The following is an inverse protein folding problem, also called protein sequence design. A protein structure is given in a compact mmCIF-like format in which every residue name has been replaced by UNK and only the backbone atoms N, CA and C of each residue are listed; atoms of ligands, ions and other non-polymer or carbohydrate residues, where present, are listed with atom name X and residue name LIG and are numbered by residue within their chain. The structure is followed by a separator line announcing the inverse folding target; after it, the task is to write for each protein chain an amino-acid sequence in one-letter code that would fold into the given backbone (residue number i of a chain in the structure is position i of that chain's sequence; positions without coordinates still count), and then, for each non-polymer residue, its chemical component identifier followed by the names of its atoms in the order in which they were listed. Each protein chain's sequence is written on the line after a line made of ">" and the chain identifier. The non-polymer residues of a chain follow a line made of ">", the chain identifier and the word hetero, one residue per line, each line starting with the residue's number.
data_IF_042024771975
#
_entry.id   IF_042024771975
#
_cell.length_a   1.000
_cell.length_b   1.000
_cell.length_c   1.000
_cell.angle_alpha   90.00
_cell.angle_beta   90.00
_cell.angle_gamma   90.00
#
_symmetry.space_group_name_H-M   'P 1'
#
loop_
_entity.id
_entity.type
_entity.pdbx_description
1 polymer ?
#
# COMPACT_ATOMS: atom_id res chain seq x y z
N UNK A 1 -3.91 -5.42 9.62
CA UNK A 1 -3.41 -4.72 10.28
C UNK A 1 -1.86 -4.86 11.02
N UNK A 2 -0.71 -4.04 9.55
CA UNK A 2 0.04 -4.31 10.19
C UNK A 2 1.14 -3.01 10.40
N UNK A 3 2.01 -3.16 11.13
CA UNK A 3 3.01 -2.11 11.44
C UNK A 3 4.42 -2.10 11.30
N UNK A 4 5.04 -1.47 10.36
CA UNK A 4 6.27 -1.00 10.44
C UNK A 4 6.99 -0.22 10.81
N UNK A 5 8.41 -0.69 11.03
CA UNK A 5 9.53 0.61 11.29
C UNK A 5 10.05 1.42 10.61
N UNK A 6 10.23 2.58 10.36
CA UNK A 6 10.57 3.63 9.25
C UNK A 6 12.26 3.70 9.78
N UNK A 7 12.85 2.55 9.80
CA UNK A 7 13.88 2.50 9.68
C UNK A 7 15.05 3.37 9.25
N UNK A 8 14.75 3.71 7.42
CA UNK A 8 15.25 4.70 6.69
C UNK A 8 14.35 6.01 6.87
N UNK A 9 13.85 6.83 7.00
CA UNK A 9 13.08 7.95 7.01
C UNK A 9 12.55 8.01 5.35
N UNK A 10 11.35 7.59 5.08
CA UNK A 10 10.47 7.29 3.55
C UNK A 10 9.59 8.52 4.13
N UNK A 11 9.56 9.78 3.05
CA UNK A 11 8.28 10.33 3.26
C UNK A 11 7.62 9.63 2.91
N UNK A 12 5.82 10.51 2.76
CA UNK A 12 5.00 9.75 2.11
C UNK A 12 5.00 9.84 0.75
N UNK A 13 5.50 11.34 0.60
CA UNK A 13 5.59 11.66 -1.04
C UNK A 13 6.61 10.57 -1.87
N UNK A 14 7.64 10.01 -1.12
CA UNK A 14 8.73 9.05 -2.17
C UNK A 14 8.14 7.23 -1.61
N UNK A 15 7.11 7.27 -1.13
CA UNK A 15 6.46 5.75 -0.31
C UNK A 15 5.45 5.88 -1.76
N UNK A 16 4.65 7.05 -1.81
CA UNK A 16 3.78 7.10 -2.53
C UNK A 16 4.05 6.84 -4.41
N UNK A 17 5.02 7.53 -4.71
CA UNK A 17 5.79 7.36 -5.92
C UNK A 17 6.24 5.81 -6.21
N UNK A 18 6.98 5.44 -4.89
CA UNK A 18 7.22 3.90 -5.45
C UNK A 18 5.95 2.91 -5.48
N UNK A 19 5.39 3.34 -4.91
CA UNK A 19 3.32 2.54 -4.90
C UNK A 19 2.96 2.66 -6.21
N UNK A 20 2.95 3.87 -6.63
CA UNK A 20 2.54 4.12 -8.00
C UNK A 20 3.34 3.62 -9.32
N UNK A 21 4.39 3.72 -9.23
CA UNK A 21 5.29 2.93 -10.39
C UNK A 21 5.77 1.45 -10.00
N UNK A 22 6.32 1.19 -9.13
CA UNK A 22 7.00 -0.05 -8.64
C UNK A 22 6.12 -1.13 -8.12
N UNK A 23 5.49 -0.61 -6.89
CA UNK A 23 4.63 -1.58 -6.72
C UNK A 23 3.01 -2.11 -7.19
N UNK A 24 3.01 -1.03 -7.90
CA UNK A 24 2.04 -1.31 -8.93
C UNK A 24 2.34 -2.31 -10.33
N UNK A 25 3.60 -1.98 -10.79
CA UNK A 25 3.94 -2.71 -11.86
C UNK A 25 4.29 -4.49 -11.17
N UNK A 26 4.38 -4.23 -10.18
CA UNK A 26 4.94 -5.66 -8.83
C UNK A 26 3.57 -6.57 -9.13
N UNK A 27 2.47 -5.89 -8.30
CA UNK A 27 1.67 -6.33 -8.21
C UNK A 27 1.21 -6.37 -10.09
N UNK A 28 0.40 -5.49 -10.85
CA UNK A 28 0.49 -6.44 -11.97
C UNK A 28 1.01 -7.23 -12.56
N UNK A 29 2.39 -7.92 -12.59
CA UNK A 29 3.39 -8.35 -12.91
C UNK A 29 2.95 -10.30 -12.10
N UNK A 30 2.18 -9.85 -10.80
CA UNK A 30 2.30 -10.77 -9.69
C UNK A 30 0.52 -11.53 -10.05
N UNK A 31 -0.41 -10.46 -9.48
CA UNK A 31 -1.56 -10.65 -9.92
C UNK A 31 -2.37 -10.06 -11.15
N UNK A 32 -1.93 -9.61 -11.98
CA UNK A 32 -2.50 -9.66 -13.10
C UNK A 32 -3.66 -8.47 -13.20
N UNK A 33 -3.43 -7.36 -12.25
CA UNK A 33 -4.62 -6.08 -12.07
C UNK A 33 -4.32 -4.94 -11.87
N UNK A 34 -4.77 -3.76 -12.17
CA UNK A 34 -4.52 -2.78 -12.40
C UNK A 34 -4.89 -1.77 -11.25
N UNK A 35 -3.78 -2.31 -10.40
CA UNK A 35 -3.86 -0.93 -9.05
C UNK A 35 -3.77 0.65 -9.04
N UNK A 36 -4.91 1.36 -8.68
CA UNK A 36 -4.68 2.50 -8.18
C UNK A 36 -4.51 2.85 -7.27
N UNK A 37 -3.32 3.99 -7.12
CA UNK A 37 -3.20 4.61 -5.88
C UNK A 37 -3.16 6.27 -5.79
N UNK A 38 -4.00 6.38 -4.64
CA UNK A 38 -4.31 7.72 -4.35
C UNK A 38 -3.65 8.38 -2.99
N UNK A 39 -2.90 9.48 -2.81
CA UNK A 39 -2.43 10.08 -1.83
C UNK A 39 -2.78 11.24 -1.29
N UNK A 40 -3.08 11.42 -0.08
CA UNK A 40 -3.77 12.13 0.97
C UNK A 40 -2.65 12.44 2.13
N UNK A 41 -1.97 13.55 0.81
CA UNK A 41 -0.96 14.81 1.28
C UNK A 41 -1.45 15.55 2.77
N UNK A 42 -2.22 15.72 2.96
CA UNK A 42 -3.15 16.52 4.07
C UNK A 42 -2.97 15.87 5.22
N UNK A 43 -3.25 14.11 5.46
CA UNK A 43 -2.62 13.23 6.05
C UNK A 43 -1.74 12.05 6.57
N UNK A 44 -0.49 12.54 5.23
CA UNK A 44 0.28 11.49 4.95
C UNK A 44 -0.03 10.34 4.77
N UNK A 45 -1.58 9.85 4.18
CA UNK A 45 -1.81 8.69 4.00
C UNK A 45 -2.22 8.37 2.20
N UNK A 46 -2.12 7.36 1.99
CA UNK A 46 -1.78 6.26 0.62
C UNK A 46 -2.98 5.31 0.83
N UNK A 47 -3.94 5.43 0.26
CA UNK A 47 -4.76 4.78 -0.54
C UNK A 47 -4.39 3.48 -1.36
N UNK A 48 -4.53 2.55 -1.50
CA UNK A 48 -4.51 1.60 -2.59
C UNK A 48 -5.68 0.83 -2.63
N UNK A 49 -6.48 1.30 -3.91
CA UNK A 49 -7.37 1.35 -4.47
C UNK A 49 -7.46 -0.03 -5.93
N UNK A 50 -8.92 -0.74 -5.65
CA UNK A 50 -8.68 -1.51 -6.36
C UNK A 50 -10.10 -1.83 -7.49
N UNK A 51 -10.15 -0.63 -8.41
CA UNK A 51 -11.59 -0.36 -8.87
C UNK A 51 -11.70 -1.88 -9.66
N UNK A 52 -11.45 -2.45 -10.45
CA UNK A 52 -11.85 -3.27 -10.91
C UNK A 52 -12.41 -4.88 -9.85
N UNK A 53 -12.12 -4.51 -9.03
CA UNK A 53 -12.69 -5.69 -7.81
C UNK A 53 -13.68 -5.54 -7.15
N UNK A 54 -12.96 -3.94 -5.76
CA UNK A 54 -13.89 -3.38 -5.20
C UNK A 54 -14.52 -2.10 -5.37
N UNK A 55 -15.71 -1.84 -4.75
CA UNK A 55 -15.22 -0.38 -4.76
C UNK A 55 -15.12 0.65 -3.59
N UNK A 56 -14.09 1.36 -3.79
CA UNK A 56 -13.08 1.90 -2.63
C UNK A 56 -11.72 1.57 -2.44
N UNK A 57 -11.07 1.77 -1.34
CA UNK A 57 -9.51 1.70 -1.13
C UNK A 57 -9.42 0.31 -0.24
N UNK A 58 -8.86 -0.79 -0.72
CA UNK A 58 -8.46 -1.86 -0.26
C UNK A 58 -7.39 -2.15 0.80
N UNK A 59 -6.46 -1.20 0.83
CA UNK A 59 -5.89 -0.81 1.76
C UNK A 59 -5.62 0.51 2.02
N UNK A 60 -5.03 1.24 3.16
CA UNK A 60 -4.63 2.04 3.55
C UNK A 60 -3.43 2.64 4.35
N UNK A 61 -2.73 3.03 3.62
CA UNK A 61 -1.31 3.24 4.71
C UNK A 61 -0.91 4.69 5.38
N UNK A 62 -1.19 4.72 6.63
CA UNK A 62 -0.82 5.71 7.00
C UNK A 62 0.81 6.22 7.62
N UNK A 63 1.78 7.52 6.70
CA UNK A 63 2.68 7.29 7.16
C UNK A 63 3.46 8.59 8.30
N UNK A 64 3.95 7.55 9.19
CA UNK A 64 4.64 8.95 10.28
C UNK A 64 6.13 8.58 10.27
N UNK A 65 6.63 9.61 10.97
CA UNK A 65 8.02 10.16 10.47
C UNK A 65 8.56 9.00 11.76
N UNK A 66 8.12 8.09 12.47
CA UNK A 66 8.44 6.91 12.85
C UNK A 66 8.21 5.17 12.29
N UNK A 67 7.20 5.57 11.71
CA UNK A 67 6.40 4.17 11.74
C UNK A 67 5.76 3.97 10.39
N UNK A 68 5.68 3.18 9.35
CA UNK A 68 4.32 2.94 8.63
C UNK A 68 3.26 2.17 9.16
N UNK A 69 2.26 2.28 8.74
CA UNK A 69 0.95 1.48 9.29
C UNK A 69 0.05 1.28 8.20
N UNK A 70 -0.17 -0.07 7.93
CA UNK A 70 -0.92 -0.41 7.19
C UNK A 70 -2.09 -0.91 7.28
N UNK A 71 -3.20 -1.00 7.39
CA UNK A 71 -5.18 -1.23 7.21
C UNK A 71 -5.69 -1.53 6.29
N UNK A 72 -6.02 -2.76 6.17
CA UNK A 72 -6.63 -3.18 5.63
C UNK A 72 -8.37 -3.13 5.46
N UNK A 73 -8.87 -2.39 4.68
CA UNK A 73 -9.90 -1.49 4.16
C UNK A 73 -10.77 -2.59 3.39
N UNK A 74 -10.30 -3.27 2.93
CA UNK A 74 -11.14 -4.50 1.77
C UNK A 74 -11.80 -5.62 3.18
N UNK A 75 -13.05 -5.57 3.47
CA UNK A 75 -13.93 -6.46 3.64
C UNK A 75 -14.57 -7.55 2.98
N UNK A 76 -14.44 -7.09 1.43
CA UNK A 76 -15.15 -8.96 0.65
C UNK A 76 -13.69 -9.38 0.23
N UNK A 77 -14.06 -10.77 0.81
CA UNK A 77 -13.00 -11.72 1.01
C UNK A 77 -12.57 -12.19 -0.92
N UNK A 78 -13.34 -11.58 -1.73
CA UNK A 78 -13.17 -12.78 -3.22
C UNK A 78 -12.09 -12.24 -3.70
N UNK A 79 -11.74 -10.86 -3.32
CA UNK A 79 -9.65 -11.25 -4.15
C UNK A 79 -9.05 -11.34 -2.77
N UNK A 80 -7.78 -11.65 -3.01
CA UNK A 80 -6.83 -11.84 -2.18
C UNK A 80 -6.22 -11.01 -1.71
N UNK A 81 -6.83 -10.00 -0.81
CA UNK A 81 -6.30 -8.80 -0.18
C UNK A 81 -5.35 -9.06 0.86
N UNK A 82 -5.63 -9.83 1.51
CA UNK A 82 -4.63 -10.71 2.43
C UNK A 82 -3.26 -10.76 1.28
N UNK A 83 -3.70 -11.45 0.27
CA UNK A 83 -2.03 -11.55 -0.48
C UNK A 83 -1.29 -10.13 -0.75
N UNK A 84 -2.57 -9.49 -1.18
CA UNK A 84 -1.76 -7.57 -1.34
C UNK A 84 -1.07 -7.14 -0.06
N UNK A 85 -1.90 -7.62 1.18
CA UNK A 85 -1.58 -6.76 1.87
C UNK A 85 -0.14 -7.45 2.45
N UNK A 86 0.01 -8.78 2.28
CA UNK A 86 1.22 -9.61 2.87
C UNK A 86 2.53 -8.66 1.68
N UNK A 87 1.72 -9.06 0.00
CA UNK A 87 2.50 -8.53 -0.86
C UNK A 87 3.55 -6.47 -0.51
N UNK A 88 2.14 -5.87 0.01
CA UNK A 88 2.54 -4.79 0.61
C UNK A 88 3.29 -4.73 1.87
N UNK A 89 3.52 -4.94 2.58
CA UNK A 89 4.06 -5.48 3.91
C UNK A 89 5.47 -5.98 3.40
N UNK A 90 5.74 -7.09 2.76
CA UNK A 90 7.01 -7.23 2.28
C UNK A 90 7.66 -5.94 1.77
N UNK A 91 7.01 -5.88 0.64
CA UNK A 91 7.95 -4.15 0.05
C UNK A 91 7.85 -3.16 0.84
N UNK A 92 7.18 -2.88 1.55
CA UNK A 92 7.26 -1.74 2.89
C UNK A 92 8.69 -2.27 3.59
N UNK A 93 8.63 -3.31 3.70
CA UNK A 93 9.56 -3.67 4.73
C UNK A 93 11.13 -4.34 4.30
N UNK A 94 11.34 -4.51 3.07
CA UNK A 94 12.23 -4.47 2.08
C UNK A 94 12.86 -2.30 1.71
N UNK A 95 11.73 -1.29 1.90
CA UNK A 95 12.17 -0.51 1.42
C UNK A 95 12.55 0.51 2.53
N UNK A 96 12.12 0.03 4.19
CA UNK A 96 11.96 1.01 5.08
C UNK A 96 13.22 0.50 6.41
N UNK A 97 13.83 -1.06 5.78
CA UNK A 97 14.22 -1.70 5.95
C UNK A 97 16.23 -1.43 5.84
#
# INVERSE_FOLDING_TARGET
>A
MATIKNIQPLSAEKLFALLKTEFADYINGKLGSNLAIDYAHVYDEINVLFPEVIEGPALNITVTDLELTVTLLATETDYNTALLEENLVAFLTERAG
#
